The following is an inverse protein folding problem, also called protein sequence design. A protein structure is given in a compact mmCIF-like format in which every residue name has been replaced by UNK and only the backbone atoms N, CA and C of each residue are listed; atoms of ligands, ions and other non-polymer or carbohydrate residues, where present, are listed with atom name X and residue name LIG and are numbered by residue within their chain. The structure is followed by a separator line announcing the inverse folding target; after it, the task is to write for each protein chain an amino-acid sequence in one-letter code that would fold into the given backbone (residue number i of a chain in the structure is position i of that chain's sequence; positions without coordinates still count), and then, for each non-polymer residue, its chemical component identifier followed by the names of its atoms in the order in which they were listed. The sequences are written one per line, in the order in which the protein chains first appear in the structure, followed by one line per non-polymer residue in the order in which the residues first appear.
data_IF_483921870099
#
_entry.id   IF_483921870099
#
_cell.length_a   1.000
_cell.length_b   1.000
_cell.length_c   1.000
_cell.angle_alpha   90.00
_cell.angle_beta   90.00
_cell.angle_gamma   90.00
#
_symmetry.space_group_name_H-M   'P 1'
#
loop_
_entity.id
_entity.type
_entity.pdbx_description
1 polymer ?
#
# COMPACT_ATOMS: atom_id res chain seq x y z
N UNK A 1 8.46 -5.68 -14.19
CA UNK A 1 8.89 -4.86 -12.99
C UNK A 1 8.38 -5.20 -11.54
N UNK A 2 9.05 -5.71 -10.53
CA UNK A 2 8.34 -6.01 -9.36
C UNK A 2 7.50 -5.45 -8.81
N UNK A 3 5.96 -5.33 -8.23
CA UNK A 3 5.60 -4.12 -7.49
C UNK A 3 6.25 -3.99 -6.32
N UNK A 4 5.95 -5.40 -5.16
CA UNK A 4 7.05 -5.33 -3.61
C UNK A 4 8.68 -5.37 -4.31
N UNK A 5 8.75 -4.04 -4.34
CA UNK A 5 10.25 -3.54 -4.38
C UNK A 5 11.02 -2.78 -3.89
N UNK A 6 12.25 -2.68 -3.96
CA UNK A 6 13.61 -2.01 -2.72
C UNK A 6 12.56 -0.24 -2.82
N UNK A 7 12.40 0.53 -3.53
CA UNK A 7 11.60 1.45 -3.64
C UNK A 7 10.40 2.21 -2.49
N UNK A 8 9.56 0.49 -3.15
CA UNK A 8 8.91 0.49 -1.55
C UNK A 8 9.10 0.08 -0.18
N UNK A 9 10.04 -0.36 -0.02
CA UNK A 9 10.72 -0.42 1.30
C UNK A 9 11.65 0.85 1.69
N UNK A 10 12.37 1.60 0.61
CA UNK A 10 12.35 2.79 0.57
C UNK A 10 11.79 3.73 1.20
N UNK A 11 10.54 4.15 1.06
CA UNK A 11 9.15 4.73 1.50
C UNK A 11 8.46 4.60 2.07
N UNK A 12 8.73 3.31 2.93
CA UNK A 12 8.31 2.54 3.87
C UNK A 12 8.75 2.99 4.94
N UNK A 13 10.28 2.88 5.07
CA UNK A 13 11.26 3.42 5.91
C UNK A 13 11.69 4.59 5.83
N UNK A 14 11.18 5.82 5.07
CA UNK A 14 11.12 7.23 5.66
C UNK A 14 10.27 7.64 5.76
N UNK A 15 8.56 7.25 5.69
CA UNK A 15 7.37 7.31 6.42
C UNK A 15 7.48 7.34 8.04
N UNK A 16 8.36 6.39 7.98
CA UNK A 16 8.50 6.16 9.91
C UNK A 16 9.97 6.02 10.53
N UNK A 17 10.76 7.18 9.62
CA UNK A 17 11.91 7.87 9.68
C UNK A 17 12.74 6.72 10.35
N UNK A 18 12.48 5.66 9.76
CA UNK A 18 13.46 4.12 10.10
C UNK A 18 14.44 4.02 8.67
N UNK A 19 15.68 3.57 9.30
CA UNK A 19 16.78 3.33 8.48
C UNK A 19 16.60 2.37 7.73
N UNK A 20 16.61 1.94 6.64
CA UNK A 20 16.20 0.58 5.58
C UNK A 20 17.04 -0.37 5.48
N UNK A 21 18.91 -0.33 6.18
CA UNK A 21 19.58 -0.77 5.55
C UNK A 21 20.02 -0.94 3.94
N UNK A 22 21.13 -1.29 3.80
CA UNK A 22 21.01 -2.23 2.34
C UNK A 22 20.06 -2.93 1.78
N UNK A 23 19.21 -2.64 0.77
CA UNK A 23 18.09 -3.30 0.24
C UNK A 23 18.25 -3.89 -0.76
N UNK A 24 18.21 -5.09 -1.26
CA UNK A 24 18.52 -6.18 -2.67
C UNK A 24 17.51 -6.95 -2.73
N UNK A 25 17.76 -7.19 -4.02
CA UNK A 25 17.40 -9.31 -4.47
C UNK A 25 18.18 -9.74 -4.54
N UNK A 26 18.53 -11.12 -3.72
CA UNK A 26 19.50 -12.33 -3.34
C UNK A 26 19.15 -13.39 -4.58
N UNK A 27 20.18 -14.24 -4.38
CA UNK A 27 20.22 -15.00 -5.64
C UNK A 27 18.84 -16.16 -5.97
N UNK A 28 18.50 -15.79 -4.87
CA UNK A 28 16.71 -16.50 -5.11
C UNK A 28 15.39 -15.53 -5.69
N UNK A 29 15.94 -14.40 -5.89
CA UNK A 29 15.18 -12.96 -5.93
C UNK A 29 14.29 -12.39 -5.18
N UNK A 30 14.66 -12.97 -3.86
CA UNK A 30 13.84 -12.61 -2.60
C UNK A 30 14.35 -11.11 -2.61
N UNK A 31 13.61 -10.62 -1.66
CA UNK A 31 13.68 -8.96 -1.21
C UNK A 31 14.57 -9.22 0.10
N UNK A 32 15.76 -8.93 -0.24
CA UNK A 32 16.67 -9.00 1.41
C UNK A 32 16.94 -7.25 1.87
N UNK A 33 17.21 -7.38 3.20
CA UNK A 33 17.96 -6.12 3.98
C UNK A 33 18.90 -6.93 4.84
N UNK A 34 19.64 -5.77 5.09
CA UNK A 34 20.60 -6.07 6.50
C UNK A 34 20.27 -4.72 7.53
N UNK A 35 19.85 -4.86 8.72
CA UNK A 35 19.27 -4.14 9.18
C UNK A 35 19.79 -4.81 10.69
N UNK A 36 20.97 -3.97 11.74
CA UNK A 36 21.33 -4.12 12.68
C UNK A 36 22.45 -5.59 13.07
N UNK A 37 22.82 -5.54 11.46
CA UNK A 37 23.77 -7.16 11.37
C UNK A 37 23.07 -8.15 11.09
N UNK A 38 21.72 -8.32 11.03
CA UNK A 38 20.71 -9.32 10.69
C UNK A 38 20.23 -9.05 9.11
N UNK A 39 20.33 -10.46 8.84
CA UNK A 39 19.84 -10.31 7.56
C UNK A 39 18.21 -10.80 7.63
N UNK A 40 17.41 -9.82 6.92
CA UNK A 40 16.00 -9.99 6.59
C UNK A 40 15.35 -10.27 5.58
N UNK A 41 14.75 -11.34 5.12
CA UNK A 41 14.23 -11.53 4.08
C UNK A 41 12.63 -11.36 3.86
N UNK A 42 12.27 -11.26 2.54
CA UNK A 42 10.84 -11.44 2.33
C UNK A 42 10.06 -10.00 2.45
N UNK A 43 9.24 -9.18 1.96
CA UNK A 43 8.54 -8.20 1.68
C UNK A 43 8.11 -7.77 3.50
N UNK A 44 7.22 -9.09 3.41
CA UNK A 44 6.06 -8.88 5.20
C UNK A 44 7.08 -8.42 5.98
N UNK A 45 7.96 -9.21 5.80
CA UNK A 45 8.91 -9.61 7.43
C UNK A 45 9.85 -8.19 7.07
N UNK A 46 10.38 -7.72 6.23
CA UNK A 46 11.01 -6.52 6.00
C UNK A 46 10.19 -5.14 7.03
N UNK A 47 9.28 -5.21 5.92
CA UNK A 47 8.23 -4.07 6.28
C UNK A 47 7.70 -4.01 8.31
N UNK A 48 7.09 -5.37 8.45
CA UNK A 48 7.10 -5.81 9.97
C UNK A 48 8.54 -4.95 10.67
N UNK A 49 9.34 -5.29 10.38
CA UNK A 49 10.54 -5.32 10.89
C UNK A 49 10.82 -3.59 10.97
N UNK A 50 10.51 -3.15 10.03
CA UNK A 50 10.83 -1.23 10.09
C UNK A 50 9.57 -0.87 11.41
N UNK A 51 8.21 -1.66 11.34
CA UNK A 51 7.41 -1.02 12.09
C UNK A 51 7.87 -1.18 13.39
N UNK A 52 8.44 -2.57 13.81
CA UNK A 52 9.34 -2.60 14.86
C UNK A 52 10.18 -1.81 15.79
N UNK A 53 10.75 -1.42 14.33
CA UNK A 53 12.12 -0.12 14.80
C UNK A 53 11.90 1.35 14.68
N UNK A 54 10.32 1.71 14.35
CA UNK A 54 9.96 3.05 14.69
C UNK A 54 9.25 3.14 16.09
N UNK A 55 9.30 2.25 16.89
CA UNK A 55 9.02 2.47 18.39
C UNK A 55 7.16 1.89 18.31
N UNK A 56 6.73 1.75 17.18
CA UNK A 56 5.29 1.52 17.23
C UNK A 56 4.93 0.32 17.04
N UNK A 57 4.45 -0.11 18.64
CA UNK A 57 3.63 -1.07 19.04
C UNK A 57 1.91 -1.88 17.81
N UNK A 58 2.46 -2.72 17.88
CA UNK A 58 0.80 -3.26 16.70
C UNK A 58 0.31 -4.29 18.12
N UNK A 59 -0.59 -4.10 18.48
CA UNK A 59 -1.12 -5.44 18.94
C UNK A 59 -0.83 -6.52 18.39
N UNK A 60 -1.17 -8.22 19.05
CA UNK A 60 -1.07 -9.11 18.33
C UNK A 60 -2.33 -9.21 17.47
N UNK A 61 -3.00 -9.45 16.96
CA UNK A 61 -4.01 -9.44 15.59
C UNK A 61 -3.80 -8.15 15.24
N UNK A 62 -3.43 -7.27 15.14
CA UNK A 62 -2.89 -6.00 13.95
C UNK A 62 -1.83 -6.61 13.41
N UNK A 63 -0.92 -6.96 13.88
CA UNK A 63 0.98 -7.97 13.36
C UNK A 63 0.32 -9.14 12.97
N UNK A 64 -0.88 -10.13 12.95
CA UNK A 64 -1.24 -11.35 12.22
C UNK A 64 -2.05 -10.76 10.72
N UNK A 65 -2.58 -9.87 11.09
CA UNK A 65 -3.48 -9.15 9.84
C UNK A 65 -2.84 -8.20 9.05
N UNK A 66 -1.47 -7.72 9.31
CA UNK A 66 -0.75 -7.00 8.71
C UNK A 66 0.24 -8.12 7.76
N UNK A 67 1.06 -9.13 8.07
CA UNK A 67 1.23 -10.43 7.56
C UNK A 67 0.54 -10.73 6.88
N UNK A 68 -0.59 -11.06 7.22
CA UNK A 68 -1.94 -11.86 5.46
C UNK A 68 -1.77 -10.87 4.93
N UNK A 69 -2.08 -9.59 5.03
CA UNK A 69 -2.26 -8.25 3.70
C UNK A 69 -0.97 -8.22 3.33
N UNK A 70 0.56 -8.14 3.46
CA UNK A 70 1.51 -7.91 3.19
C UNK A 70 1.72 -9.02 2.42
N UNK A 71 1.65 -10.63 2.81
CA UNK A 71 1.93 -11.68 2.22
C UNK A 71 1.02 -12.18 0.78
N UNK A 72 -0.59 -11.13 1.38
CA UNK A 72 -1.32 -11.51 0.28
C UNK A 72 -0.98 -10.53 -0.98
N UNK A 73 -0.32 -9.45 -0.50
CA UNK A 73 -0.11 -8.28 -1.86
C UNK A 73 1.25 -8.68 -2.17
N UNK A 74 2.22 -9.03 -1.65
CA UNK A 74 3.70 -9.72 -2.18
C UNK A 74 3.34 -10.66 -3.41
N UNK A 75 2.28 -11.73 -3.04
CA UNK A 75 2.16 -12.81 -3.81
C UNK A 75 1.16 -12.20 -5.36
N UNK A 76 0.20 -11.75 -5.61
CA UNK A 76 -0.64 -11.25 -6.46
C UNK A 76 0.13 -10.15 -7.08
N UNK A 77 0.75 -8.77 -6.05
CA UNK A 77 0.65 -7.62 -6.95
C UNK A 77 1.70 -7.99 -8.02
N UNK A 78 2.43 -8.80 -8.34
CA UNK A 78 3.31 -8.53 -9.51
C UNK A 78 2.52 -9.05 -10.67
N UNK A 79 1.67 -9.96 -10.28
CA UNK A 79 0.59 -10.75 -11.47
C UNK A 79 -0.58 -9.63 -12.18
N UNK A 80 -0.96 -8.52 -11.16
CA UNK A 80 -2.10 -7.90 -11.23
C UNK A 80 -0.90 -6.57 -12.16
N UNK A 81 0.01 -6.08 -11.86
CA UNK A 81 0.68 -5.81 -12.32
C UNK A 81 0.71 -5.94 -14.20
N UNK A 82 1.12 -7.31 -14.57
CA UNK A 82 1.42 -7.81 -15.62
C UNK A 82 -0.43 -8.07 -16.32
N UNK A 83 -1.22 -8.04 -15.18
CA UNK A 83 -2.36 -8.58 -16.36
C UNK A 83 -3.65 -7.79 -16.14
N UNK A 84 -4.07 -6.79 -16.54
CA UNK A 84 -5.14 -5.78 -16.26
C UNK A 84 -6.66 -6.64 -15.98
N UNK A 85 -6.71 -7.77 -16.79
CA UNK A 85 -8.08 -8.56 -15.82
C UNK A 85 -7.90 -8.84 -14.31
N UNK A 86 -6.56 -9.35 -14.06
CA UNK A 86 -6.19 -10.33 -13.09
C UNK A 86 -6.23 -8.84 -12.00
N UNK A 87 -5.80 -7.89 -12.04
CA UNK A 87 -5.89 -6.75 -11.61
C UNK A 87 -7.48 -6.12 -11.34
N UNK A 88 -8.01 -6.13 -11.96
CA UNK A 88 -9.59 -6.15 -11.21
C UNK A 88 -9.91 -6.86 -10.49
N UNK A 89 -9.74 -8.18 -10.77
CA UNK A 89 -10.09 -9.12 -9.68
C UNK A 89 -9.31 -8.95 -8.81
N UNK A 90 -8.14 -8.53 -8.38
CA UNK A 90 -7.39 -8.47 -7.28
C UNK A 90 -7.44 -6.90 -6.40
N UNK A 91 -8.01 -5.79 -7.19
CA UNK A 91 -8.70 -5.10 -6.35
C UNK A 91 -10.06 -5.09 -5.82
N UNK A 92 -10.90 -5.82 -6.56
CA UNK A 92 -12.15 -6.39 -6.00
C UNK A 92 -12.15 -7.17 -4.81
N UNK A 93 -11.02 -7.78 -4.45
CA UNK A 93 -11.02 -8.07 -2.98
C UNK A 93 -10.61 -7.29 -2.24
N UNK A 94 -9.55 -6.64 -2.43
CA UNK A 94 -9.30 -5.43 -1.84
C UNK A 94 -10.18 -4.51 -1.72
N UNK A 95 -11.29 -4.07 -2.54
CA UNK A 95 -12.03 -3.14 -1.91
C UNK A 95 -13.27 -3.70 -0.91
N UNK A 96 -13.75 -5.15 -1.02
CA UNK A 96 -14.02 -5.58 -0.49
C UNK A 96 -14.10 -5.77 0.97
N UNK A 97 -12.64 -6.19 1.57
CA UNK A 97 -11.44 -6.35 2.63
C UNK A 97 -12.37 -4.61 3.37
N UNK A 98 -12.04 -3.72 2.32
CA UNK A 98 -12.35 -2.62 2.95
C UNK A 98 -14.02 -1.83 3.41
N UNK A 99 -14.66 -3.04 3.02
CA UNK A 99 -15.95 -2.47 2.91
C UNK A 99 -16.30 -1.86 4.58
N UNK A 100 -15.70 -2.33 5.71
CA UNK A 100 -16.14 -2.21 7.19
C UNK A 100 -15.56 -1.61 7.39
N UNK A 101 -13.89 -1.23 7.35
CA UNK A 101 -13.04 -1.26 7.88
C UNK A 101 -12.30 0.52 7.58
N UNK A 102 -11.77 1.19 8.29
CA UNK A 102 -11.01 2.57 7.61
C UNK A 102 -9.87 2.03 6.96
N UNK A 103 -9.11 1.01 7.38
CA UNK A 103 -7.28 0.67 6.82
C UNK A 103 -7.98 -0.64 6.72
N UNK A 104 -6.61 -1.76 6.02
CA UNK A 104 -6.74 -3.08 5.97
C UNK A 104 -6.68 -4.00 7.24
N UNK A 105 -5.71 -3.19 8.30
CA UNK A 105 -6.48 -3.74 9.43
C UNK A 105 -7.05 -3.66 10.46
N UNK A 106 -7.92 -2.62 10.02
CA UNK A 106 -9.03 -2.58 10.76
C UNK A 106 -9.29 -0.71 11.08
N UNK A 107 -9.53 -0.41 11.86
CA UNK A 107 -9.87 1.45 11.98
C UNK A 107 -8.65 2.33 12.46
N UNK A 108 -7.28 1.87 12.29
CA UNK A 108 -6.33 2.67 12.79
C UNK A 108 -5.00 2.31 11.76
N UNK A 109 -4.55 3.89 11.22
CA UNK A 109 -3.68 3.23 10.19
C UNK A 109 -1.99 2.48 10.94
N UNK A 110 -1.91 1.63 10.05
CA UNK A 110 -0.52 1.19 10.61
C UNK A 110 0.29 0.93 8.99
N UNK A 111 1.59 0.17 9.23
CA UNK A 111 2.81 -0.48 8.62
C UNK A 111 2.39 -0.97 7.13
N UNK A 112 1.28 -1.32 7.17
CA UNK A 112 0.38 -2.67 6.10
C UNK A 112 -0.47 -1.64 4.90
N UNK A 113 -0.95 -0.10 5.82
CA UNK A 113 -1.41 0.35 4.84
C UNK A 113 -0.23 1.63 4.09
N UNK A 114 0.56 1.58 4.77
CA UNK A 114 1.54 2.77 3.85
C UNK A 114 2.20 2.06 2.75
N UNK A 115 2.80 0.20 3.32
CA UNK A 115 3.12 -0.75 2.33
C UNK A 115 2.27 -0.67 0.92
N UNK A 116 1.26 -0.99 1.34
CA UNK A 116 -0.05 -1.87 0.58
C UNK A 116 -0.04 -0.64 -0.11
N UNK A 117 -0.25 1.42 -0.22
CA UNK A 117 -0.54 1.95 -0.65
C UNK A 117 0.53 2.26 -2.14
N UNK A 118 1.97 1.89 -1.61
CA UNK A 118 2.70 2.22 -2.92
C UNK A 118 3.22 1.20 -3.38
N UNK A 119 2.75 0.09 -3.21
CA UNK A 119 2.32 -1.15 -3.97
C UNK A 119 1.02 -0.90 -5.32
N UNK A 120 -0.01 -0.63 -4.59
CA UNK A 120 -1.55 -0.77 -5.23
C UNK A 120 -1.85 0.61 -5.55
N UNK A 121 -1.11 1.70 -5.32
CA UNK A 121 -0.97 3.01 -6.37
C UNK A 121 -0.95 2.60 -7.43
N UNK A 122 0.30 2.22 -8.16
CA UNK A 122 0.42 2.55 -9.44
C UNK A 122 -0.53 1.53 -10.37
N UNK A 123 -0.84 0.43 -9.86
CA UNK A 123 -2.68 -0.37 -10.48
C UNK A 123 -3.51 0.35 -10.89
N UNK A 124 -3.76 1.36 -9.73
CA UNK A 124 -4.93 1.95 -9.68
C UNK A 124 -5.10 3.00 -10.73
N UNK A 125 -3.96 3.79 -10.22
CA UNK A 125 -3.48 5.11 -11.52
C UNK A 125 -3.77 4.46 -12.85
N UNK A 126 -3.32 3.33 -13.22
CA UNK A 126 -4.00 2.92 -14.91
C UNK A 126 -4.99 2.64 -15.00
N UNK A 127 -5.94 2.75 -14.28
CA UNK A 127 -7.14 2.29 -14.86
C UNK A 127 -8.07 3.84 -14.75
N UNK A 128 -8.72 3.69 -15.80
CA UNK A 128 -9.90 5.09 -16.40
C UNK A 128 -10.73 5.20 -15.23
N UNK A 129 -11.16 6.49 -14.93
CA UNK A 129 -11.78 6.90 -14.28
C UNK A 129 -13.52 6.11 -13.67
N UNK A 130 -13.62 5.70 -14.66
CA UNK A 130 -14.95 4.78 -14.23
C UNK A 130 -14.64 3.65 -13.25
N UNK A 131 -13.70 2.86 -14.00
CA UNK A 131 -13.24 1.18 -13.36
C UNK A 131 -12.90 2.20 -11.85
N UNK A 132 -12.30 3.28 -11.80
CA UNK A 132 -11.43 3.33 -10.18
C UNK A 132 -12.54 3.66 -9.05
N UNK A 133 -13.85 4.36 -9.69
CA UNK A 133 -14.92 4.54 -9.36
C UNK A 133 -15.87 3.46 -8.81
N UNK A 134 -15.71 2.06 -9.85
CA UNK A 134 -16.61 0.91 -9.47
C UNK A 134 -15.90 0.33 -8.08
N UNK A 135 -14.18 0.68 -7.80
CA UNK A 135 -13.41 0.66 -6.29
C UNK A 135 -13.74 1.96 -5.20
N UNK A 136 -14.88 1.66 -4.66
CA UNK A 136 -15.50 3.16 -3.85
C UNK A 136 -14.51 2.87 -2.98
N UNK A 137 -14.48 2.04 -1.78
CA UNK A 137 -13.62 1.47 -0.75
C UNK A 137 -12.02 1.74 -0.89
N UNK A 138 -11.21 1.46 -2.05
CA UNK A 138 -10.35 1.41 -2.55
C UNK A 138 -9.93 3.13 -2.65
N UNK A 139 -10.84 3.53 -3.25
CA UNK A 139 -10.66 5.33 -3.55
C UNK A 139 -11.10 5.74 -2.23
N UNK A 140 -11.44 5.63 -1.50
CA UNK A 140 -11.68 5.98 -0.31
C UNK A 140 -10.65 6.12 0.43
N UNK A 141 -10.47 4.94 1.05
CA UNK A 141 -8.82 4.37 1.64
C UNK A 141 -7.79 5.23 0.84
N UNK A 142 -7.38 5.07 -0.34
CA UNK A 142 -6.35 6.12 -1.18
C UNK A 142 -6.45 7.78 -1.00
N UNK A 143 -7.77 7.88 -0.58
CA UNK A 143 -7.74 9.75 -0.43
C UNK A 143 -7.09 9.76 1.01
N UNK A 144 -7.88 8.82 2.16
CA UNK A 144 -6.91 8.81 3.24
C UNK A 144 -5.79 8.39 3.80
N UNK A 145 -5.29 7.95 2.31
CA UNK A 145 -3.23 7.85 2.70
C UNK A 145 -2.90 9.00 1.98
N UNK A 146 -3.53 9.67 0.77
CA UNK A 146 -3.15 10.89 0.58
C UNK A 146 -2.91 12.27 1.18
N UNK A 147 -4.69 12.05 2.09
CA UNK A 147 -4.16 13.38 3.16
C UNK A 147 -3.07 13.05 4.20
N UNK A 148 -2.13 11.68 4.66
CA UNK A 148 -1.24 11.81 5.15
C UNK A 148 -0.08 12.76 4.98
N UNK A 149 0.72 13.58 6.13
CA UNK A 149 1.43 14.61 5.59
C UNK A 149 3.08 13.37 5.18
N UNK A 150 3.69 12.41 5.20
CA UNK A 150 4.47 12.02 4.51
C UNK A 150 4.23 10.68 3.32
N UNK A 151 3.02 11.39 3.17
CA UNK A 151 2.38 10.00 1.93
C UNK A 151 2.48 11.01 0.70
N UNK A 152 1.99 12.01 0.80
CA UNK A 152 2.06 13.15 -0.82
C UNK A 152 2.64 13.58 -1.12
N UNK A 153 3.37 12.90 -1.95
CA UNK A 153 4.45 12.86 -2.96
C UNK A 153 3.70 12.27 -4.32
N UNK A 154 2.66 11.36 -4.46
CA UNK A 154 1.99 10.90 -5.05
C UNK A 154 0.82 11.82 -6.33
N UNK A 155 0.86 12.22 -7.21
CA UNK A 155 -0.45 12.70 -7.93
C UNK A 155 -1.62 12.03 -7.02
N UNK A 156 -2.83 13.49 -7.20
CA UNK A 156 -3.80 13.02 -6.56
C UNK A 156 -4.63 11.89 -7.53
N UNK A 157 -5.51 11.35 -7.23
CA UNK A 157 -6.44 10.30 -8.42
C UNK A 157 -7.75 11.34 -8.43
N UNK A 158 -7.41 11.64 -9.82
CA UNK A 158 -8.72 12.17 -10.60
C UNK A 158 -9.56 10.76 -10.58
N UNK A 159 -10.74 11.40 -9.56
CA UNK A 159 -12.36 10.91 -9.15
C UNK A 159 -13.49 12.17 -9.18
N UNK A 160 -14.95 11.03 -10.19
CA UNK A 160 -15.17 12.61 -10.01
C UNK A 160 -16.34 12.39 -9.07
N UNK A 161 -16.64 11.21 -8.59
CA UNK A 161 -17.71 10.87 -7.59
C UNK A 161 -17.36 11.29 -6.23
N UNK A 162 -15.92 11.54 -5.79
CA UNK A 162 -15.43 12.35 -4.59
C UNK A 162 -14.85 13.31 -4.54
N UNK A 163 -15.34 14.39 -5.87
CA UNK A 163 -14.90 15.53 -5.91
C UNK A 163 -16.50 16.55 -5.97
N UNK A 164 -17.14 17.36 -4.70
CA UNK A 164 -18.48 18.26 -4.59
C UNK A 164 -18.19 19.13 -6.09
N UNK A 165 -17.36 19.32 -6.94
CA UNK A 165 -16.81 20.18 -7.84
C UNK A 165 -17.99 19.97 -9.12
N UNK A 166 -18.30 19.03 -8.63
CA UNK A 166 -19.55 18.59 -10.38
C UNK A 166 -20.90 19.35 -9.40
N UNK A 167 -21.05 19.54 -8.26
CA UNK A 167 -21.94 20.66 -7.22
C UNK A 167 -21.76 21.50 -6.98
N UNK A 168 -20.62 22.19 -7.13
CA UNK A 168 -19.84 23.79 -7.00
C UNK A 168 -20.50 24.47 -8.33
N UNK A 169 -21.28 25.27 -7.71
CA UNK A 169 -21.89 26.58 -9.09
C UNK A 169 -20.52 27.29 -9.75
N UNK A 170 -20.34 26.85 -10.98
CA UNK A 170 -19.11 28.05 -11.79
C UNK A 170 -19.43 29.08 -11.22
N UNK A 171 -17.95 29.80 -10.59
CA UNK A 171 -17.74 31.04 -10.48
C UNK A 171 -17.96 32.01 -11.75
N UNK A 172 -19.49 32.16 -11.99
CA UNK A 172 -19.05 33.40 -13.24
C UNK A 172 -18.21 34.98 -12.75
#
# INVERSE_FOLDING_TARGET
MSACNVEVIKQVGRYYNVSVGTVCFNTDKVLTTVINKQSIEGFATIVLKLASLSGIQLSQEERLLSYQWLEHIAMYANQAAANPVFALGFLKDINKALEKTTYLTGQKLNVTDVAAYYVLYPLIERLSVPERESFMHVCRWIKHMQAQPRICTQQPLPLNTLNLTILAPAVH
#
